data_IF_555664319885
#
_entry.id   IF_555664319885
#
_cell.length_a   1.000
_cell.length_b   1.000
_cell.length_c   1.000
_cell.angle_alpha   90.00
_cell.angle_beta   90.00
_cell.angle_gamma   90.00
#
_symmetry.space_group_name_H-M   'P 1'
#
loop_
_entity.id
_entity.type
_entity.pdbx_description
1 polymer ?
#
# COMPACT_ATOMS: atom_id res chain seq x y z
N UNK A 1 1.35 8.76 -5.49
CA UNK A 1 0.16 9.07 -4.59
C UNK A 1 0.50 10.10 -3.88
N UNK A 2 1.31 10.99 -4.14
CA UNK A 2 1.02 12.15 -3.06
C UNK A 2 0.33 13.47 -4.16
N UNK A 3 0.91 12.87 -5.34
CA UNK A 3 0.23 13.76 -6.43
C UNK A 3 -1.06 14.04 -6.07
N UNK A 4 -2.06 12.40 -6.34
CA UNK A 4 -2.94 12.34 -6.12
C UNK A 4 -3.88 13.01 -4.76
N UNK A 5 -2.96 12.38 -3.62
CA UNK A 5 -3.93 13.32 -2.58
C UNK A 5 -3.63 15.14 -2.76
N UNK A 6 -3.18 15.43 -3.23
CA UNK A 6 -2.91 16.79 -3.69
C UNK A 6 -3.69 17.61 -4.05
N UNK A 7 -4.06 16.89 -5.61
CA UNK A 7 -5.31 17.19 -6.36
C UNK A 7 -6.31 16.81 -5.89
N UNK A 8 -6.82 15.98 -5.19
CA UNK A 8 -8.46 15.49 -4.12
C UNK A 8 -8.04 17.14 -3.39
N UNK A 9 -7.21 17.54 -2.65
CA UNK A 9 -7.35 18.32 -1.55
C UNK A 9 -7.56 19.47 -2.10
N UNK A 10 -7.16 19.79 -3.27
CA UNK A 10 -7.13 21.06 -3.99
C UNK A 10 -8.86 20.36 -4.60
N UNK A 11 -9.26 19.77 -5.57
CA UNK A 11 -10.36 19.44 -5.54
C UNK A 11 -11.75 20.20 -3.83
N UNK A 12 -10.92 19.52 -3.03
CA UNK A 12 -12.04 19.71 -1.68
C UNK A 12 -11.81 20.91 -1.35
N UNK A 13 -10.98 22.13 -1.38
CA UNK A 13 -10.24 23.35 -0.84
C UNK A 13 -11.65 24.07 -2.21
N UNK A 14 -11.79 23.63 -2.83
CA UNK A 14 -12.37 24.89 -4.13
C UNK A 14 -14.24 24.19 -4.36
N UNK A 15 -15.05 22.80 -3.70
CA UNK A 15 -15.43 22.40 -4.15
C UNK A 15 -16.18 21.98 -2.39
N UNK A 16 -17.83 22.28 -1.58
CA UNK A 16 -18.21 21.76 -0.96
C UNK A 16 -18.73 20.69 -1.00
N UNK A 17 -19.05 20.44 -2.57
CA UNK A 17 -20.05 19.12 -3.34
C UNK A 17 -19.26 18.78 -4.68
N UNK A 18 -19.52 17.23 -4.76
CA UNK A 18 -19.13 16.86 -6.16
C UNK A 18 -20.27 15.88 -6.61
N UNK A 19 -21.28 16.72 -7.65
CA UNK A 19 -22.26 15.72 -8.51
C UNK A 19 -21.48 14.52 -8.73
N UNK A 20 -20.48 14.11 -9.81
CA UNK A 20 -20.12 13.16 -10.47
C UNK A 20 -18.40 13.21 -10.19
N UNK A 21 -17.71 12.10 -10.26
CA UNK A 21 -16.30 11.41 -10.37
C UNK A 21 -16.61 11.17 -11.13
N UNK A 22 -15.96 11.40 -12.33
CA UNK A 22 -15.53 10.04 -13.22
C UNK A 22 -14.06 10.08 -12.99
N UNK A 23 -13.47 8.69 -13.15
CA UNK A 23 -12.63 8.24 -12.45
C UNK A 23 -12.36 7.15 -14.67
N UNK A 24 -11.57 8.00 -15.44
CA UNK A 24 -11.55 8.41 -16.81
C UNK A 24 -10.27 7.72 -16.85
N UNK A 25 -9.07 8.37 -15.98
CA UNK A 25 -7.88 8.66 -16.59
C UNK A 25 -6.98 7.16 -16.02
N UNK A 26 -6.25 6.33 -17.61
CA UNK A 26 -6.06 4.94 -17.24
C UNK A 26 -4.31 5.01 -18.18
N UNK A 27 -3.98 4.13 -18.00
CA UNK A 27 -3.12 3.43 -19.28
C UNK A 27 -2.79 2.34 -19.53
N UNK A 28 -2.38 1.89 -20.40
CA UNK A 28 -2.21 1.03 -21.07
C UNK A 28 -1.36 0.57 -22.85
N UNK A 29 0.04 0.31 -21.98
CA UNK A 29 1.25 -0.08 -22.60
C UNK A 29 1.39 -1.29 -23.36
N UNK A 30 1.09 -1.87 -24.39
CA UNK A 30 0.75 -3.23 -24.45
C UNK A 30 2.19 -3.91 -24.85
N UNK A 31 3.24 -2.83 -25.45
CA UNK A 31 4.87 -3.49 -25.47
C UNK A 31 5.90 -2.67 -24.96
N UNK A 32 6.73 -3.00 -24.37
CA UNK A 32 7.50 -2.48 -23.46
C UNK A 32 7.94 -3.00 -22.29
N UNK A 33 9.39 -2.65 -21.53
CA UNK A 33 9.22 -3.06 -20.70
C UNK A 33 8.90 -2.76 -19.08
N UNK A 34 8.01 -3.29 -18.10
CA UNK A 34 7.87 -2.83 -17.12
C UNK A 34 8.23 -1.33 -16.65
N UNK A 35 7.28 -0.19 -16.13
CA UNK A 35 7.29 0.83 -15.61
C UNK A 35 6.80 1.01 -14.34
N UNK A 36 7.62 2.02 -13.69
CA UNK A 36 7.14 2.03 -12.22
C UNK A 36 6.99 3.49 -12.31
N UNK A 37 5.83 3.91 -11.55
CA UNK A 37 5.86 5.56 -10.88
C UNK A 37 6.82 6.14 -10.16
N UNK A 38 6.63 6.71 -9.69
CA UNK A 38 7.53 7.92 -9.07
C UNK A 38 7.55 7.11 -7.62
N UNK A 39 6.61 6.79 -6.94
CA UNK A 39 6.40 5.90 -5.49
C UNK A 39 6.88 4.48 -5.84
N UNK A 40 7.20 4.16 -7.27
CA UNK A 40 7.85 2.60 -7.02
C UNK A 40 7.01 1.78 -7.11
N UNK A 41 5.74 1.91 -7.89
CA UNK A 41 4.23 1.14 -8.36
C UNK A 41 4.63 0.66 -9.82
N UNK A 42 4.31 -0.64 -9.99
CA UNK A 42 3.98 -0.71 -11.20
C UNK A 42 3.12 0.29 -12.40
N UNK A 43 3.65 0.70 -13.28
CA UNK A 43 2.60 1.85 -14.09
C UNK A 43 1.24 1.56 -13.75
N UNK A 44 0.94 0.73 -14.79
CA UNK A 44 -0.26 0.17 -14.98
C UNK A 44 -1.29 0.39 -13.66
N UNK A 45 -0.95 -0.86 -12.88
CA UNK A 45 -1.40 -1.14 -11.62
C UNK A 45 -1.11 0.70 -10.65
N UNK A 46 -0.59 1.20 -10.70
CA UNK A 46 -0.73 2.83 -10.17
C UNK A 46 -1.67 4.06 -10.80
N UNK A 47 -1.76 3.93 -11.62
CA UNK A 47 -2.67 4.52 -12.55
C UNK A 47 -3.94 3.88 -12.85
N UNK A 48 -4.45 2.93 -12.80
CA UNK A 48 -5.27 2.42 -13.03
C UNK A 48 -6.73 1.87 -12.10
N UNK A 49 -5.72 1.54 -10.69
CA UNK A 49 -6.35 0.76 -9.46
C UNK A 49 -5.96 2.18 -8.18
N UNK A 50 -4.71 2.52 -7.40
CA UNK A 50 -5.03 3.13 -6.30
C UNK A 50 -4.89 4.38 -6.73
N UNK A 51 -4.49 5.29 -7.50
CA UNK A 51 -5.31 6.49 -7.80
C UNK A 51 -7.03 6.36 -7.45
N UNK A 52 -7.84 6.06 -8.85
CA UNK A 52 -8.74 6.00 -8.85
C UNK A 52 -9.69 5.65 -7.17
N UNK A 53 -9.12 4.77 -6.66
CA UNK A 53 -9.40 4.13 -5.07
C UNK A 53 -9.26 5.27 -4.57
N UNK A 54 -8.01 6.07 -4.26
CA UNK A 54 -8.04 7.51 -3.09
C UNK A 54 -8.42 8.46 -4.05
N UNK A 55 -8.89 9.13 -5.25
CA UNK A 55 -9.66 9.91 -5.62
C UNK A 55 -11.19 9.78 -5.26
N UNK A 56 -11.35 8.18 -5.01
CA UNK A 56 -12.80 8.40 -4.97
C UNK A 56 -13.07 8.57 -3.10
N UNK A 57 -12.08 7.39 -2.66
CA UNK A 57 -12.43 7.61 -0.98
C UNK A 57 -12.00 9.00 -0.26
N UNK A 58 -10.95 9.66 -0.76
CA UNK A 58 -10.14 11.45 -0.34
C UNK A 58 -11.75 11.82 -0.40
N UNK A 59 -12.26 12.12 -1.29
CA UNK A 59 -13.62 13.35 -1.51
C UNK A 59 -15.19 12.66 -0.83
N UNK A 60 -14.77 11.45 0.03
CA UNK A 60 -16.09 11.27 0.59
C UNK A 60 -16.62 11.97 1.55
N UNK A 61 -16.34 12.66 2.33
CA UNK A 61 -17.06 13.70 3.14
C UNK A 61 -18.02 14.41 2.10
N UNK A 62 -17.29 14.92 0.56
CA UNK A 62 -17.96 15.75 -0.05
C UNK A 62 -19.02 15.18 -1.30
N UNK A 63 -18.78 14.03 -1.35
CA UNK A 63 -19.66 12.97 -1.84
C UNK A 63 -20.93 12.38 -1.37
N UNK A 64 -22.09 12.49 -1.61
CA UNK A 64 -23.30 11.93 -1.54
C UNK A 64 -23.89 12.65 0.00
N UNK A 65 -23.38 13.45 0.71
CA UNK A 65 -23.94 14.00 2.02
C UNK A 65 -24.93 15.37 2.19
N UNK A 66 -24.91 15.87 1.20
CA UNK A 66 -26.29 16.92 0.59
C UNK A 66 -27.21 16.13 -0.56
N UNK A 67 -26.65 15.88 -1.28
CA UNK A 67 -27.27 15.62 -2.40
C UNK A 67 -26.37 14.51 -3.09
N UNK A 68 -27.36 13.56 -4.12
CA UNK A 68 -26.65 12.30 -4.89
C UNK A 68 -25.47 12.51 -5.34
N UNK A 69 -24.63 11.82 -5.48
CA UNK A 69 -23.43 11.86 -6.10
C UNK A 69 -23.25 10.51 -6.62
N UNK A 70 -22.66 10.72 -7.94
CA UNK A 70 -22.28 9.54 -9.18
C UNK A 70 -20.69 9.34 -9.26
N UNK A 71 -20.18 7.91 -9.03
CA UNK A 71 -19.09 7.92 -9.47
C UNK A 71 -18.98 6.93 -10.61
N UNK A 72 -18.35 6.59 -11.23
CA UNK A 72 -18.01 5.92 -12.45
C UNK A 72 -16.61 5.41 -12.83
N UNK A 73 -16.66 4.48 -12.98
CA UNK A 73 -15.18 3.93 -13.24
C UNK A 73 -15.49 3.33 -14.65
N UNK A 74 -14.14 3.98 -14.87
CA UNK A 74 -14.03 3.68 -16.66
C UNK A 74 -12.79 2.73 -16.90
N UNK A 75 -14.03 1.56 -17.61
CA UNK A 75 -12.94 0.04 -17.62
C UNK A 75 -12.58 0.11 -19.46
N UNK A 76 -12.17 -0.88 -19.84
CA UNK A 76 -11.76 -1.09 -21.12
C UNK A 76 -12.04 -2.90 -21.79
N UNK A 77 -12.22 -3.15 -22.88
CA UNK A 77 -12.34 -4.24 -22.95
C UNK A 77 -11.34 -4.98 -23.35
N UNK A 78 -9.49 -3.91 -22.81
CA UNK A 78 -8.40 -4.94 -22.62
C UNK A 78 -8.03 -5.09 -21.49
N UNK A 79 -9.55 -5.28 -20.53
CA UNK A 79 -9.13 -5.46 -19.14
C UNK A 79 -8.50 -6.93 -18.99
N UNK A 80 -7.87 -7.68 -18.59
CA UNK A 80 -7.36 -8.71 -17.90
C UNK A 80 -7.18 -9.50 -16.41
N UNK A 81 -6.98 -10.55 -15.99
CA UNK A 81 -7.01 -10.93 -14.71
C UNK A 81 -5.53 -10.65 -14.14
N UNK A 82 -5.87 -9.76 -12.98
CA UNK A 82 -4.38 -9.52 -12.00
C UNK A 82 -3.96 -10.84 -11.60
N UNK A 83 -2.44 -10.31 -12.13
CA UNK A 83 -1.55 -12.21 -11.37
C UNK A 83 -1.18 -11.62 -10.07
N UNK A 84 -1.59 -12.29 -9.60
CA UNK A 84 -1.62 -11.60 -7.62
C UNK A 84 -0.17 -12.51 -7.57
N UNK A 85 -0.14 -13.46 -8.46
CA UNK A 85 1.50 -13.75 -7.75
C UNK A 85 3.12 -13.32 -8.46
N UNK A 86 2.56 -11.61 -9.07
CA UNK A 86 3.49 -10.57 -9.44
C UNK A 86 3.66 -9.52 -7.84
N UNK A 87 2.71 -10.05 -7.42
CA UNK A 87 2.90 -8.92 -5.75
C UNK A 87 3.58 -9.50 -4.86
N UNK A 88 4.63 -9.06 -4.14
CA UNK A 88 5.79 -9.42 -3.12
C UNK A 88 5.31 -8.52 -2.50
N UNK A 89 5.38 -9.59 -1.39
CA UNK A 89 5.03 -9.15 0.40
C UNK A 89 5.46 -9.89 0.94
N UNK A 90 6.50 -9.12 1.70
CA UNK A 90 7.61 -9.90 2.47
C UNK A 90 7.43 -9.46 3.82
N UNK A 91 8.11 -9.75 5.09
CA UNK A 91 8.12 -8.81 6.56
C UNK A 91 10.08 -8.75 7.29
N UNK A 92 9.94 -7.77 7.39
CA UNK A 92 11.49 -7.67 7.52
C UNK A 92 11.38 -7.33 9.15
N UNK A 93 12.44 -7.68 9.92
CA UNK A 93 12.87 -7.38 11.47
C UNK A 93 14.10 -6.20 11.24
N UNK A 94 14.31 -4.84 11.00
CA UNK A 94 15.41 -4.05 10.47
C UNK A 94 16.62 -4.17 11.43
N UNK A 95 16.54 -4.39 12.65
CA UNK A 95 17.17 -5.08 13.47
C UNK A 95 17.02 -4.46 15.17
N UNK A 96 17.47 -5.06 16.11
CA UNK A 96 16.90 -4.63 17.59
C UNK A 96 17.34 -3.76 18.20
N UNK A 97 16.99 -2.38 18.94
CA UNK A 97 17.86 -1.68 19.53
C UNK A 97 17.81 -0.58 18.59
N UNK A 98 18.19 -0.70 17.60
CA UNK A 98 18.87 0.52 16.64
C UNK A 98 18.25 2.21 17.37
N UNK A 99 19.20 2.85 17.12
CA UNK A 99 19.58 3.92 17.76
C UNK A 99 18.55 4.96 16.71
N UNK A 100 17.85 4.84 17.88
CA UNK A 100 16.39 5.56 17.32
C UNK A 100 15.94 6.73 18.56
N UNK A 101 14.85 7.17 18.07
CA UNK A 101 14.33 8.41 19.11
C UNK A 101 13.77 7.38 20.26
N UNK A 102 13.04 6.31 20.20
CA UNK A 102 12.00 5.47 20.99
C UNK A 102 13.22 4.83 21.54
N UNK A 103 14.16 4.24 20.99
CA UNK A 103 15.10 3.50 22.09
C UNK A 103 15.32 4.39 23.23
N UNK A 104 16.21 5.14 22.35
CA UNK A 104 16.96 6.54 23.67
C UNK A 104 15.99 7.19 24.73
N UNK A 105 14.58 7.57 24.25
CA UNK A 105 13.75 7.65 25.27
C UNK A 105 13.30 6.39 25.63
N UNK A 106 13.11 5.41 25.73
CA UNK A 106 13.25 4.29 26.73
C UNK A 106 13.98 3.94 27.52
N UNK A 107 15.28 4.62 27.70
CA UNK A 107 16.47 4.38 28.18
C UNK A 107 17.50 3.39 27.79
N UNK A 108 16.98 3.46 26.73
CA UNK A 108 17.68 1.70 26.35
C UNK A 108 19.12 2.00 25.53
N UNK A 109 20.62 1.50 25.76
CA UNK A 109 21.61 1.27 25.01
C UNK A 109 21.36 1.02 24.04
N UNK A 110 21.43 1.86 22.60
CA UNK A 110 21.63 1.44 21.51
C UNK A 110 22.23 0.22 21.36
N UNK A 111 21.55 -0.67 20.22
CA UNK A 111 22.38 -2.08 19.70
C UNK A 111 22.65 -2.34 18.43
N UNK A 112 22.41 -1.51 17.74
CA UNK A 112 22.99 -1.33 16.31
C UNK A 112 22.34 0.53 15.80
N UNK A 113 22.77 0.84 14.71
CA UNK A 113 22.56 1.47 13.83
C UNK A 113 21.49 1.86 13.16
N UNK A 114 20.76 3.41 12.92
CA UNK A 114 19.60 3.19 11.83
C UNK A 114 19.99 2.92 10.66
N UNK A 115 21.15 3.31 10.30
CA UNK A 115 21.76 2.79 8.22
C UNK A 115 21.79 1.29 8.90
N UNK A 116 22.28 0.45 9.24
CA UNK A 116 21.80 -0.55 9.46
C UNK A 116 21.19 -0.88 8.98
N UNK A 117 19.61 -0.94 9.73
CA UNK A 117 18.21 -0.55 9.86
C UNK A 117 17.93 -0.37 7.99
N UNK A 118 18.06 0.94 7.88
CA UNK A 118 18.14 1.42 6.08
C UNK A 118 18.77 0.40 5.42
N UNK A 119 19.56 -0.13 5.59
CA UNK A 119 20.61 -0.99 4.53
C UNK A 119 19.64 -2.29 4.40
N UNK A 120 18.94 -2.91 5.55
CA UNK A 120 18.05 -4.13 5.38
C UNK A 120 16.93 -3.70 4.61
N UNK A 121 16.53 -2.82 4.25
CA UNK A 121 15.23 -2.28 3.65
C UNK A 121 15.44 -1.94 2.79
N UNK A 122 16.85 -1.55 2.33
CA UNK A 122 17.31 -1.19 0.90
C UNK A 122 17.45 -2.88 0.30
N UNK A 123 17.80 -3.98 0.66
CA UNK A 123 18.14 -4.97 0.68
C UNK A 123 16.84 -5.31 -0.46
N UNK A 124 15.90 -5.62 0.36
CA UNK A 124 14.72 -6.17 0.39
C UNK A 124 14.10 -5.56 -1.31
N UNK A 125 14.55 -3.76 -1.60
CA UNK A 125 13.66 -3.28 -2.68
C UNK A 125 14.49 -3.54 -3.59
N UNK A 126 15.91 -3.93 -3.34
CA UNK A 126 17.09 -3.68 -4.89
C UNK A 126 17.45 -5.23 -5.62
N UNK A 127 16.34 -6.22 -4.59
CA UNK A 127 17.52 -7.80 -4.93
C UNK A 127 16.69 -8.04 -5.54
N UNK A 128 16.55 -8.15 -7.39
CA UNK A 128 15.57 -9.10 -8.32
C UNK A 128 15.27 -9.77 -7.67
N UNK A 129 16.43 -11.03 -7.07
CA UNK A 129 15.98 -12.29 -6.60
C UNK A 129 14.78 -12.27 -5.85
N UNK A 130 14.09 -11.21 -5.02
CA UNK A 130 13.25 -11.13 -4.12
C UNK A 130 11.99 -10.58 -4.52
N UNK A 131 12.19 -10.35 -5.74
CA UNK A 131 11.13 -9.18 -6.54
C UNK A 131 9.47 -10.22 -6.92
N UNK A 132 9.91 -11.31 -7.03
CA UNK A 132 8.67 -12.77 -7.20
C UNK A 132 9.20 -13.60 -6.17
N UNK A 133 9.25 -12.91 -4.65
CA UNK A 133 9.34 -13.77 -3.30
C UNK A 133 8.39 -13.38 -2.54
N UNK A 134 7.14 -13.94 -2.32
CA UNK A 134 5.85 -13.41 -0.88
C UNK A 134 5.91 -14.07 -0.06
N UNK A 135 5.44 -13.84 1.19
CA UNK A 135 5.34 -14.87 2.43
C UNK A 135 6.82 -15.19 3.41
N UNK A 136 7.86 -14.58 2.81
CA UNK A 136 9.17 -14.48 3.48
C UNK A 136 9.44 -13.05 4.65
N UNK A 137 10.08 -13.98 5.82
CA UNK A 137 10.55 -13.17 6.83
C UNK A 137 12.34 -13.41 6.66
N UNK A 138 12.84 -11.85 7.06
CA UNK A 138 14.13 -11.26 7.33
C UNK A 138 14.29 -10.73 8.56
N UNK A 139 15.42 -11.30 9.07
CA UNK A 139 15.97 -10.56 10.36
C UNK A 139 17.50 -9.69 9.91
N UNK A 140 17.40 -8.64 9.91
CA UNK A 140 18.39 -7.61 9.13
C UNK A 140 18.25 -7.97 7.65
N UNK A 141 19.57 -8.77 7.24
CA UNK A 141 19.50 -9.04 6.05
C UNK A 141 20.02 -10.76 5.84
N UNK A 142 19.06 -11.52 6.91
CA UNK A 142 19.38 -12.73 6.60
C UNK A 142 17.61 -13.31 6.19
N UNK A 143 17.38 -14.16 5.24
CA UNK A 143 16.02 -15.08 5.76
C UNK A 143 16.12 -15.95 6.86
N UNK A 144 14.85 -15.64 6.93
CA UNK A 144 15.03 -16.41 9.12
C UNK A 144 12.98 -17.10 8.96
N UNK A 145 12.91 -17.80 9.70
CA UNK A 145 11.33 -17.88 10.14
C UNK A 145 10.93 -17.10 11.62
N UNK A 146 9.68 -17.03 11.18
CA UNK A 146 9.08 -15.64 12.25
C UNK A 146 8.50 -17.38 13.46
N UNK A 147 7.98 -16.52 14.52
CA UNK A 147 7.07 -17.60 15.14
C UNK A 147 6.55 -18.72 14.66
N UNK A 148 6.23 -19.72 15.20
CA UNK A 148 5.19 -20.55 13.85
C UNK A 148 3.27 -20.22 13.83
N UNK A 149 3.15 -19.55 15.14
CA UNK A 149 1.77 -19.13 14.92
C UNK A 149 1.55 -17.66 13.57
N UNK A 150 2.62 -16.88 13.09
CA UNK A 150 2.30 -16.35 12.26
C UNK A 150 2.18 -17.02 11.02
N UNK A 151 2.39 -18.24 10.46
CA UNK A 151 2.20 -18.76 9.90
C UNK A 151 0.58 -19.59 9.68
N UNK A 152 -0.08 -19.48 11.10
CA UNK A 152 -1.44 -20.34 10.94
C UNK A 152 -2.23 -19.52 10.41
N UNK A 153 -3.24 -20.36 9.65
CA UNK A 153 -4.27 -19.76 8.93
C UNK A 153 -5.47 -19.45 9.73
N UNK A 154 -5.47 -19.78 10.67
CA UNK A 154 -7.12 -19.92 11.77
C UNK A 154 -6.59 -18.25 12.70
N UNK A 155 -5.54 -18.63 13.04
CA UNK A 155 -5.14 -17.35 13.55
C UNK A 155 -5.02 -15.91 12.85
N UNK A 156 -4.41 -15.80 11.52
CA UNK A 156 -4.84 -15.02 10.51
C UNK A 156 -5.94 -14.25 9.93
N UNK A 157 -6.45 -15.53 9.92
CA UNK A 157 -8.08 -15.09 9.57
C UNK A 157 -8.83 -14.49 10.30
N UNK A 158 -8.66 -14.84 12.15
CA UNK A 158 -9.42 -14.43 13.25
C UNK A 158 -8.44 -12.84 13.02
N UNK A 159 -7.29 -12.72 13.09
CA UNK A 159 -6.45 -11.74 13.25
C UNK A 159 -7.41 -10.18 12.46
N UNK A 160 -7.08 -10.98 11.22
CA UNK A 160 -7.88 -9.99 10.01
C UNK A 160 -9.48 -10.23 10.58
N UNK A 161 -10.53 -10.05 11.02
CA UNK A 161 -11.37 -10.42 11.24
C UNK A 161 -11.87 -9.16 12.32
N UNK A 162 -10.99 -9.14 13.39
CA UNK A 162 -10.94 -8.46 14.11
C UNK A 162 -10.48 -6.95 13.95
N UNK A 163 -9.36 -6.79 13.22
CA UNK A 163 -8.97 -5.61 12.27
C UNK A 163 -9.67 -4.79 11.76
N UNK A 164 -10.31 -5.87 10.73
CA UNK A 164 -11.69 -4.87 10.02
C UNK A 164 -12.79 -4.33 11.12
N UNK A 165 -12.95 -5.29 12.10
CA UNK A 165 -14.32 -5.04 13.07
C UNK A 165 -13.49 -3.55 14.16
N UNK A 166 -12.47 -3.76 14.19
CA UNK A 166 -11.84 -2.31 14.87
C UNK A 166 -11.78 -1.45 14.20
N UNK A 167 -11.44 -1.34 13.02
CA UNK A 167 -11.13 0.01 11.94
C UNK A 167 -12.45 0.32 11.50
N UNK A 168 -13.55 -0.02 11.64
CA UNK A 168 -14.97 0.21 10.65
C UNK A 168 -14.79 0.22 9.08
N UNK A 169 -13.52 -0.94 9.05
CA UNK A 169 -13.88 -1.30 7.46
C UNK A 169 -14.71 -2.55 7.33
N UNK A 170 -15.03 -3.07 8.18
CA UNK A 170 -16.07 -3.48 7.74
C UNK A 170 -18.04 -2.53 7.69
N UNK A 171 -17.46 -2.02 6.96
CA UNK A 171 -18.82 -1.19 6.86
C UNK A 171 -19.07 -0.99 5.00
N UNK A 172 -19.59 -2.58 4.55
CA UNK A 172 -19.78 -3.05 3.18
C UNK A 172 -20.73 -4.07 3.21
N UNK A 173 -21.83 -4.15 2.99
CA UNK A 173 -23.24 -4.68 2.04
C UNK A 173 -23.37 -4.27 0.96
#
# INVERSE_FOLDING_TARGET
MAEVRASAEGVLREHDHIDALVNNAGVSIPSGPRRESLDGFELHLAVNHPAPFLLTHLPLPVLGTARPSLVVNVASAGQSSVDFEDLTANCLHPGTHLDTTMVRAAGIAPAGTAEEGANAVHRLLSAERLAHSTGRYFDGVRETRMHPQAYDFDDRARLRGISEQLTALDQGD
#
